data_IF_132947767601
#
_entry.id   IF_132947767601
#
_cell.length_a   1.000
_cell.length_b   1.000
_cell.length_c   1.000
_cell.angle_alpha   90.00
_cell.angle_beta   90.00
_cell.angle_gamma   90.00
#
_symmetry.space_group_name_H-M   'P 1'
#
loop_
_entity.id
_entity.type
_entity.pdbx_description
1 polymer ?
#
# COMPACT_ATOMS: atom_id res chain seq x y z
N UNK A 1 20.12 21.01 17.20
CA UNK A 1 19.43 20.78 15.44
C UNK A 1 18.73 19.23 15.52
N UNK A 2 17.61 18.57 15.21
CA UNK A 2 17.10 17.45 15.10
C UNK A 2 17.93 17.21 13.96
N UNK A 3 18.51 15.63 14.25
CA UNK A 3 19.36 14.87 13.16
C UNK A 3 18.76 13.86 12.31
N UNK A 4 17.84 14.82 10.93
CA UNK A 4 16.92 14.27 10.19
C UNK A 4 17.21 12.42 9.93
N UNK A 5 18.78 12.30 9.60
CA UNK A 5 18.88 11.67 9.25
C UNK A 5 18.74 10.07 10.71
N UNK A 6 18.62 10.60 11.55
CA UNK A 6 18.39 9.44 12.78
C UNK A 6 17.01 9.32 12.68
N UNK A 7 15.96 10.26 12.68
CA UNK A 7 14.63 10.33 13.15
C UNK A 7 14.22 8.81 11.78
N UNK A 8 14.88 9.55 10.81
CA UNK A 8 14.37 9.01 9.19
C UNK A 8 14.90 7.59 9.46
N UNK A 9 15.79 7.06 10.17
CA UNK A 9 15.93 5.78 10.37
C UNK A 9 15.62 4.83 11.26
N UNK A 10 15.05 5.64 13.00
CA UNK A 10 13.77 5.19 13.27
C UNK A 10 12.82 4.68 12.88
N UNK A 11 12.54 5.43 12.25
CA UNK A 11 10.78 5.41 11.90
C UNK A 11 10.98 4.47 10.59
N UNK A 12 11.96 4.00 9.81
CA UNK A 12 12.15 2.81 9.07
C UNK A 12 12.00 1.94 9.88
N UNK A 13 13.16 1.51 10.62
CA UNK A 13 13.18 0.29 11.73
C UNK A 13 11.69 0.12 12.46
N UNK A 14 10.77 0.62 12.92
CA UNK A 14 9.59 1.22 13.30
C UNK A 14 8.44 0.57 12.31
N UNK A 15 8.67 1.28 11.48
CA UNK A 15 7.75 1.12 10.06
C UNK A 15 8.00 -0.77 9.77
N UNK A 16 9.44 -1.25 10.07
CA UNK A 16 10.28 -2.22 9.30
C UNK A 16 9.10 -3.42 10.48
N UNK A 17 9.20 -3.07 11.51
CA UNK A 17 8.41 -4.17 12.65
C UNK A 17 7.23 -3.70 13.14
N UNK A 18 6.96 -3.23 12.97
CA UNK A 18 5.03 -3.31 12.72
C UNK A 18 4.38 -3.64 11.46
N UNK A 19 5.42 -3.37 10.18
CA UNK A 19 4.75 -4.09 8.90
C UNK A 19 4.97 -5.18 8.56
N UNK A 20 6.07 -6.26 9.47
CA UNK A 20 6.05 -7.47 9.08
C UNK A 20 5.26 -8.23 10.43
N UNK A 21 4.98 -7.64 11.36
CA UNK A 21 4.38 -8.22 12.58
C UNK A 21 2.98 -8.34 11.99
N UNK A 22 2.31 -7.04 11.40
CA UNK A 22 1.19 -6.80 11.40
C UNK A 22 0.54 -7.42 10.39
N UNK A 23 1.03 -7.55 8.58
CA UNK A 23 1.46 -8.53 7.69
C UNK A 23 1.48 -10.28 8.17
N UNK A 24 1.97 -10.55 8.65
CA UNK A 24 2.56 -11.78 9.53
C UNK A 24 1.08 -11.72 10.33
N UNK A 25 0.64 -11.08 11.07
CA UNK A 25 -0.69 -11.50 11.83
C UNK A 25 -2.01 -11.65 10.65
N UNK A 26 -1.96 -10.73 9.71
CA UNK A 26 -2.82 -11.07 8.42
C UNK A 26 -2.91 -11.95 7.94
N UNK A 27 -2.16 -12.45 7.09
CA UNK A 27 -1.18 -13.78 6.28
C UNK A 27 -1.55 -15.06 7.86
N UNK A 28 -2.13 -15.63 9.03
CA UNK A 28 -2.13 -16.45 9.71
C UNK A 28 -3.62 -16.01 9.51
N UNK A 29 -4.53 -14.93 10.09
CA UNK A 29 -5.56 -14.96 9.91
C UNK A 29 -6.46 -15.53 8.69
N UNK A 30 -5.37 -15.11 7.58
CA UNK A 30 -6.01 -15.87 6.13
C UNK A 30 -6.24 -16.92 6.10
N UNK A 31 -4.70 -17.77 6.36
CA UNK A 31 -4.99 -18.83 6.05
C UNK A 31 -5.61 -19.74 7.01
N UNK A 32 -5.57 -19.32 8.25
CA UNK A 32 -6.31 -20.37 8.96
C UNK A 32 -7.52 -20.03 9.82
N UNK A 33 -8.36 -18.42 9.63
CA UNK A 33 -9.76 -18.27 9.84
C UNK A 33 -10.76 -17.55 8.49
N UNK A 34 -9.92 -17.47 7.58
CA UNK A 34 -10.79 -16.92 6.74
C UNK A 34 -11.96 -17.76 6.59
N UNK A 35 -13.37 -17.12 6.24
CA UNK A 35 -14.58 -17.85 6.17
C UNK A 35 -14.72 -18.42 4.47
N UNK A 36 -15.49 -19.34 3.72
CA UNK A 36 -15.56 -19.55 2.76
C UNK A 36 -16.11 -18.41 1.67
N UNK A 37 -16.56 -17.56 2.50
CA UNK A 37 -17.43 -16.13 1.46
C UNK A 37 -16.36 -15.31 1.13
N UNK A 38 -15.88 -15.32 1.92
CA UNK A 38 -14.12 -14.23 1.34
C UNK A 38 -13.07 -14.54 0.91
N UNK A 39 -13.55 -16.34 0.71
CA UNK A 39 -12.18 -16.96 -0.26
C UNK A 39 -11.48 -16.52 -1.21
N UNK A 40 -12.22 -15.85 -2.25
CA UNK A 40 -11.40 -15.27 -3.40
C UNK A 40 -10.97 -13.62 -3.30
N UNK A 41 -11.43 -13.27 -1.95
CA UNK A 41 -10.96 -11.90 -1.57
C UNK A 41 -9.66 -12.52 -0.70
N UNK A 42 -9.63 -13.38 -0.08
CA UNK A 42 -8.51 -13.46 0.69
C UNK A 42 -7.67 -14.12 0.20
N UNK A 43 -7.39 -14.22 -0.79
CA UNK A 43 -6.48 -14.33 -1.72
C UNK A 43 -5.26 -13.26 -2.21
N UNK A 44 -6.33 -12.24 -2.89
CA UNK A 44 -6.11 -10.97 -3.08
C UNK A 44 -5.36 -10.19 -1.70
N UNK A 45 -6.38 -10.45 -0.76
CA UNK A 45 -5.00 -10.11 0.74
C UNK A 45 -3.89 -10.67 0.85
N UNK A 46 -4.13 -12.08 0.67
CA UNK A 46 -2.51 -12.63 0.99
C UNK A 46 -1.58 -12.04 0.11
N UNK A 47 -1.63 -12.09 -1.05
CA UNK A 47 -0.67 -11.13 -2.58
C UNK A 47 0.06 -10.13 -2.12
N UNK A 48 -1.43 -8.67 -1.00
CA UNK A 48 -0.85 -7.71 -0.81
C UNK A 48 0.00 -7.70 0.34
N UNK A 49 -0.27 -8.72 1.08
CA UNK A 49 0.38 -8.89 2.25
C UNK A 49 2.08 -9.24 2.39
N UNK A 50 2.12 -10.31 1.33
CA UNK A 50 3.41 -10.33 0.41
C UNK A 50 4.46 -10.13 -0.14
N UNK A 51 3.50 -8.92 -0.92
CA UNK A 51 3.80 -7.82 -1.57
C UNK A 51 4.87 -6.57 -0.35
N UNK A 52 3.43 -6.29 0.47
CA UNK A 52 4.25 -5.26 1.63
C UNK A 52 5.19 -5.85 2.22
N UNK A 53 5.39 -6.84 2.68
CA UNK A 53 6.74 -7.67 3.29
C UNK A 53 7.69 -7.39 2.67
N UNK A 54 7.47 -7.49 1.30
CA UNK A 54 8.92 -7.39 0.36
C UNK A 54 8.99 -6.43 0.15
N UNK A 55 8.62 -5.29 -0.16
CA UNK A 55 8.37 -3.78 0.00
C UNK A 55 9.15 -3.55 1.39
N UNK A 56 8.95 -3.58 2.37
CA UNK A 56 9.75 -3.50 3.88
C UNK A 56 10.74 -4.51 3.99
N UNK A 57 11.23 -5.63 3.15
CA UNK A 57 12.67 -6.15 3.45
C UNK A 57 13.26 -5.39 2.75
N UNK A 58 13.04 -4.69 1.45
CA UNK A 58 13.85 -3.40 0.25
C UNK A 58 14.06 -2.59 0.92
N UNK A 59 12.94 -1.88 1.68
CA UNK A 59 12.94 -0.62 2.16
C UNK A 59 14.01 -0.33 3.49
N UNK A 60 14.41 -1.86 4.20
CA UNK A 60 15.42 -1.66 5.19
C UNK A 60 16.51 -1.48 4.82
N UNK A 61 16.92 -2.03 3.51
CA UNK A 61 17.69 -2.65 2.47
C UNK A 61 18.45 -1.30 1.96
N UNK A 62 17.52 -0.80 1.65
CA UNK A 62 17.74 0.69 0.48
C UNK A 62 17.65 2.29 1.43
N UNK A 63 16.58 1.77 2.86
CA UNK A 63 16.65 3.60 3.55
C UNK A 63 16.60 4.55 2.75
N UNK A 64 15.38 4.61 1.55
CA UNK A 64 15.19 5.93 0.85
C UNK A 64 15.43 6.73 1.47
N UNK A 65 15.89 7.92 1.48
CA UNK A 65 15.77 9.47 1.77
C UNK A 65 15.25 10.11 0.76
N UNK A 66 14.34 11.07 0.17
CA UNK A 66 14.09 12.12 -0.68
C UNK A 66 14.66 13.68 0.11
N UNK A 67 14.92 14.05 -0.65
CA UNK A 67 15.47 15.64 -0.36
C UNK A 67 14.70 16.02 -1.85
N UNK A 68 15.10 17.58 -1.41
CA UNK A 68 15.17 18.92 -2.56
C UNK A 68 16.53 19.29 -2.65
N UNK A 69 17.62 19.06 -3.34
CA UNK A 69 18.56 19.88 -3.56
C UNK A 69 18.51 20.97 -4.98
N UNK A 70 18.75 22.16 -4.29
CA UNK A 70 18.53 23.37 -5.69
C UNK A 70 17.27 23.12 -6.53
N UNK A 71 15.86 22.92 -6.45
CA UNK A 71 15.18 22.43 -6.72
C UNK A 71 14.51 21.27 -7.66
N UNK A 72 15.67 20.20 -7.19
CA UNK A 72 15.93 18.86 -7.94
C UNK A 72 15.03 18.26 -6.86
N UNK A 73 14.25 17.26 -7.24
CA UNK A 73 13.66 16.12 -6.44
C UNK A 73 15.32 14.59 -6.15
N UNK A 74 15.75 14.75 -5.16
CA UNK A 74 16.92 13.29 -5.15
C UNK A 74 16.61 13.08 -4.04
N UNK A 75 16.35 11.39 -4.45
CA UNK A 75 16.89 10.18 -3.72
C UNK A 75 17.71 9.46 -3.37
N UNK A 76 18.07 9.49 -2.21
CA UNK A 76 19.54 8.83 -1.40
C UNK A 76 18.92 7.68 -0.49
N UNK A 77 20.23 7.02 -0.60
CA UNK A 77 19.78 5.76 -0.30
C UNK A 77 20.93 5.52 1.20
N UNK A 78 20.09 5.69 2.28
CA UNK A 78 20.87 5.84 3.46
C UNK A 78 21.32 4.38 4.46
N UNK A 79 20.53 3.23 3.71
CA UNK A 79 20.64 2.23 4.34
C UNK A 79 22.23 1.37 3.90
N UNK A 80 21.89 0.08 3.60
CA UNK A 80 23.27 -1.33 3.04
C UNK A 80 23.43 -1.06 1.96
N UNK A 81 22.43 -0.65 1.19
CA UNK A 81 22.25 -0.33 -0.18
C UNK A 81 23.76 0.73 -0.88
N UNK A 82 23.89 1.55 -0.11
CA UNK A 82 24.94 2.88 -0.41
C UNK A 82 26.34 2.67 -0.51
N UNK A 83 27.00 1.11 0.33
CA UNK A 83 28.01 0.87 0.77
C UNK A 83 28.10 -0.18 -0.44
N UNK A 84 26.93 -0.71 -1.58
CA UNK A 84 27.55 -1.66 -2.56
C UNK A 84 27.79 -1.16 -4.09
N UNK A 85 28.96 -1.43 -5.00
CA UNK A 85 29.33 -1.52 -6.13
C UNK A 85 28.16 -1.00 -7.19
N UNK A 86 28.54 0.11 -7.95
CA UNK A 86 27.70 -0.17 -9.17
C UNK A 86 28.12 -1.37 -9.82
N UNK A 87 27.10 -2.10 -10.48
CA UNK A 87 25.19 -1.59 -10.60
C UNK A 87 24.52 -2.21 -9.72
N UNK A 88 25.08 -2.85 -8.52
CA UNK A 88 24.07 -3.36 -7.31
C UNK A 88 23.07 -2.61 -6.21
N UNK A 89 23.60 -1.61 -5.80
CA UNK A 89 22.89 -0.61 -5.39
C UNK A 89 21.95 -0.06 -6.21
N UNK A 90 22.22 0.19 -7.50
CA UNK A 90 21.02 0.64 -8.49
C UNK A 90 20.00 -0.58 -8.50
N UNK A 91 20.06 -1.56 -8.77
CA UNK A 91 19.84 -2.49 -8.89
C UNK A 91 18.43 -2.74 -7.33
N UNK A 92 18.88 -2.69 -6.30
CA UNK A 92 18.20 -2.70 -4.83
C UNK A 92 17.38 -1.18 -4.97
N UNK A 93 17.41 -0.66 -5.38
CA UNK A 93 16.83 1.06 -5.46
C UNK A 93 15.70 0.76 -6.46
N UNK A 94 15.77 0.08 -7.34
CA UNK A 94 14.91 -0.40 -8.27
C UNK A 94 14.02 -1.74 -8.20
N UNK A 95 14.59 -2.56 -7.31
CA UNK A 95 13.85 -3.22 -6.77
C UNK A 95 13.02 -2.61 -5.56
N UNK A 96 13.21 -1.89 -4.20
CA UNK A 96 12.33 -0.96 -3.74
C UNK A 96 11.31 -0.21 -4.51
N UNK A 97 11.49 0.46 -5.18
CA UNK A 97 10.78 0.97 -6.24
C UNK A 97 9.90 0.56 -7.02
N UNK A 98 9.92 -0.99 -7.59
CA UNK A 98 9.11 -1.53 -8.12
C UNK A 98 8.13 -1.75 -7.20
N UNK A 99 8.73 -2.80 -5.48
CA UNK A 99 7.63 -3.02 -4.47
C UNK A 99 6.83 -2.12 -4.37
N UNK A 100 7.34 -0.41 -4.03
CA UNK A 100 6.52 0.35 -3.83
C UNK A 100 5.49 0.71 -4.54
N UNK A 101 5.88 1.18 -5.85
CA UNK A 101 4.20 1.10 -6.70
C UNK A 101 3.53 0.09 -6.46
N UNK A 102 4.48 -0.98 -6.63
CA UNK A 102 3.40 -2.23 -6.66
C UNK A 102 2.39 -2.37 -5.60
N UNK A 103 2.56 -2.15 -4.44
CA UNK A 103 1.97 -1.97 -3.57
C UNK A 103 0.55 -0.72 -3.19
N UNK A 104 1.01 0.64 -4.06
CA UNK A 104 0.24 1.52 -4.32
C UNK A 104 -0.71 0.72 -5.46
N UNK A 105 -0.42 0.01 -6.63
CA UNK A 105 -1.49 -0.48 -7.21
C UNK A 105 -2.29 -1.58 -6.52
N UNK A 106 -1.75 -2.01 -6.19
CA UNK A 106 -2.49 -3.69 -5.61
C UNK A 106 -3.25 -2.90 -4.35
N UNK A 107 -3.32 -2.15 -3.53
CA UNK A 107 -4.31 -0.99 -2.96
C UNK A 107 -5.48 -0.14 -3.64
N UNK A 108 -5.25 0.05 -4.45
CA UNK A 108 -6.02 0.69 -5.97
C UNK A 108 -6.84 -0.23 -6.19
N UNK A 109 -6.15 -1.43 -6.67
CA UNK A 109 -7.02 -2.24 -7.11
C UNK A 109 -7.75 -3.40 -6.32
N UNK A 110 -7.27 -3.22 -5.28
CA UNK A 110 -8.08 -3.78 -3.93
C UNK A 110 -9.47 -2.92 -3.77
N UNK A 111 -9.83 -2.00 -3.43
CA UNK A 111 -10.87 -1.18 -3.44
C UNK A 111 -11.60 -1.11 -4.97
N UNK A 112 -10.54 -0.88 -6.30
CA UNK A 112 -11.61 -1.43 -7.52
C UNK A 112 -12.04 -2.75 -7.23
N UNK A 113 -11.50 -3.95 -6.90
CA UNK A 113 -12.42 -5.52 -6.78
C UNK A 113 -13.80 -5.25 -5.66
N UNK A 114 -13.10 -4.86 -4.41
CA UNK A 114 -14.17 -4.39 -3.70
C UNK A 114 -15.45 -3.92 -4.12
N UNK A 115 -15.34 -3.00 -5.27
CA UNK A 115 -16.35 -2.06 -5.35
C UNK A 115 -17.28 -2.66 -6.71
N UNK A 116 -16.45 -3.19 -7.33
CA UNK A 116 -17.43 -4.43 -8.29
C UNK A 116 -17.89 -5.83 -7.36
N UNK A 117 -17.33 -5.99 -6.87
CA UNK A 117 -18.12 -7.37 -5.97
C UNK A 117 -18.92 -6.77 -5.15
N UNK A 118 -19.18 -5.81 -4.52
CA UNK A 118 -20.07 -5.22 -3.89
C UNK A 118 -21.56 -4.72 -4.21
N UNK A 119 -21.06 -3.67 -5.20
CA UNK A 119 -22.33 -2.87 -5.90
C UNK A 119 -22.33 -2.99 -7.17
N UNK A 120 -21.76 -4.21 -7.76
CA UNK A 120 -21.79 -4.21 -9.22
C UNK A 120 -22.49 -5.75 -9.15
N UNK A 121 -22.03 -6.72 -8.05
CA UNK A 121 -22.46 -8.29 -8.22
C UNK A 121 -21.36 -8.98 -8.91
N UNK A 122 -20.55 -8.53 -9.39
CA UNK A 122 -19.35 -9.31 -10.71
C UNK A 122 -18.41 -10.22 -9.89
N UNK A 123 -18.89 -11.14 -10.40
CA UNK A 123 -18.14 -12.43 -10.27
C UNK A 123 -16.62 -12.39 -10.71
N UNK A 124 -15.76 -11.99 -10.36
CA UNK A 124 -14.57 -11.93 -10.76
C UNK A 124 -13.67 -12.61 -10.65
N UNK A 125 -13.44 -13.46 -11.52
CA UNK A 125 -12.20 -14.77 -10.89
C UNK A 125 -10.23 -14.14 -10.79
N UNK A 126 -10.20 -14.85 -9.82
CA UNK A 126 -8.73 -14.37 -9.36
C UNK A 126 -7.49 -13.79 -10.59
N UNK A 127 -7.98 -14.63 -11.66
CA UNK A 127 -7.31 -14.26 -12.94
C UNK A 127 -7.55 -12.61 -13.50
N UNK A 128 -8.60 -12.40 -13.56
CA UNK A 128 -9.67 -10.96 -13.92
C UNK A 128 -8.67 -10.10 -13.33
N UNK A 129 -8.45 -10.45 -11.67
CA UNK A 129 -7.80 -9.76 -10.78
C UNK A 129 -5.95 -9.69 -11.14
N UNK A 130 -5.32 -10.82 -11.83
CA UNK A 130 -4.35 -10.44 -11.82
C UNK A 130 -3.96 -10.00 -13.16
N UNK A 131 -4.98 -9.88 -14.49
CA UNK A 131 -4.68 -9.44 -14.97
C UNK A 131 -5.02 -7.86 -14.97
N UNK A 132 -5.65 -7.26 -14.43
CA UNK A 132 -5.65 -5.74 -14.34
C UNK A 132 -5.03 -5.57 -13.24
N UNK A 133 -4.08 -6.41 -12.45
CA UNK A 133 -2.35 -5.98 -11.54
C UNK A 133 -1.82 -6.02 -13.14
N UNK A 134 -1.40 -6.72 -13.59
CA UNK A 134 -0.58 -6.90 -14.54
C UNK A 134 -0.45 -5.53 -15.54
N UNK A 135 -1.32 -5.55 -15.96
CA UNK A 135 -1.59 -3.58 -17.06
C UNK A 135 -2.04 -3.02 -16.43
N UNK A 136 -2.15 -2.90 -14.81
CA UNK A 136 -1.92 -1.52 -13.89
C UNK A 136 -0.37 -1.34 -13.48
N UNK A 137 0.70 -2.45 -14.10
CA UNK A 137 2.10 -2.15 -13.69
C UNK A 137 3.01 -2.35 -14.93
N UNK A 138 2.50 -1.54 -16.14
CA UNK A 138 2.96 -1.65 -17.32
C UNK A 138 3.60 -0.08 -16.70
N UNK A 139 3.04 0.56 -16.53
CA UNK A 139 3.40 1.92 -16.68
C UNK A 139 4.43 2.13 -15.71
N UNK A 140 4.48 1.36 -14.60
CA UNK A 140 5.66 1.24 -13.56
C UNK A 140 7.10 0.85 -14.54
N UNK A 141 6.96 -0.44 -14.92
CA UNK A 141 8.14 -1.03 -15.78
C UNK A 141 8.85 0.05 -16.92
N UNK A 142 7.65 0.91 -17.43
CA UNK A 142 8.07 1.68 -17.96
C UNK A 142 8.84 3.14 -17.68
N UNK A 143 8.36 3.28 -16.12
CA UNK A 143 9.12 4.53 -15.46
C UNK A 143 10.30 3.93 -14.81
N UNK A 144 10.42 2.64 -14.70
CA UNK A 144 11.34 2.01 -13.77
C UNK A 144 12.85 2.44 -15.57
N UNK A 145 12.17 1.48 -16.33
CA UNK A 145 12.88 1.02 -17.40
C UNK A 145 13.99 2.80 -17.98
N UNK A 146 13.32 3.67 -18.15
CA UNK A 146 13.38 5.47 -18.19
C UNK A 146 14.64 5.53 -17.47
N UNK A 147 14.22 5.65 -15.79
CA UNK A 147 15.54 5.54 -14.82
C UNK A 147 16.47 5.06 -14.95
N UNK A 148 16.39 3.49 -15.52
CA UNK A 148 17.21 3.05 -16.07
C UNK A 148 18.77 3.74 -16.68
N UNK A 149 17.70 3.90 -18.14
CA UNK A 149 18.68 4.55 -18.71
C UNK A 149 18.80 6.06 -18.54
N UNK A 150 18.15 6.64 -17.62
CA UNK A 150 18.72 8.10 -17.42
C UNK A 150 20.48 8.05 -16.05
N UNK A 151 20.33 7.13 -15.55
CA UNK A 151 21.02 6.72 -14.45
C UNK A 151 22.39 6.37 -15.57
N UNK A 152 22.44 5.47 -15.86
CA UNK A 152 23.33 5.17 -16.84
C UNK A 152 23.53 5.85 -18.47
N UNK A 153 23.99 7.19 -18.51
CA UNK A 153 24.45 8.07 -19.60
C UNK A 153 25.46 7.63 -19.92
N UNK A 154 25.49 6.77 -21.27
CA UNK A 154 26.69 6.40 -21.85
C UNK A 154 27.50 7.85 -22.41
N UNK A 155 28.54 8.75 -21.56
CA UNK A 155 29.26 10.09 -22.05
C UNK A 155 29.30 10.16 -23.19
N UNK A 156 29.51 9.04 -24.18
CA UNK A 156 29.28 9.48 -25.72
C UNK A 156 28.03 9.24 -26.51
N UNK A 157 27.09 9.12 -25.65
CA UNK A 157 25.70 9.05 -26.45
C UNK A 157 24.50 10.19 -26.85
N UNK A 158 24.45 10.73 -27.50
CA UNK A 158 23.98 12.18 -27.97
C UNK A 158 22.50 11.95 -26.82
N UNK A 159 21.91 10.82 -26.92
CA UNK A 159 20.69 10.92 -25.67
C UNK A 159 20.43 10.81 -24.53
N UNK A 160 21.29 11.40 -23.79
CA UNK A 160 21.64 12.10 -22.28
C UNK A 160 21.00 12.59 -22.29
N UNK A 161 20.71 14.21 -23.38
CA UNK A 161 20.28 15.71 -23.19
C UNK A 161 18.85 15.30 -23.46
N UNK A 162 18.60 14.22 -24.36
CA UNK A 162 17.22 13.88 -24.53
C UNK A 162 16.24 13.14 -23.70
N UNK A 163 17.48 12.45 -23.39
CA UNK A 163 16.68 11.75 -21.75
C UNK A 163 15.92 12.31 -20.89
N UNK A 164 17.22 13.77 -20.56
CA UNK A 164 16.81 14.62 -19.39
C UNK A 164 15.49 15.27 -20.36
N UNK A 165 15.70 15.41 -21.34
CA UNK A 165 14.09 16.16 -21.51
C UNK A 165 13.04 15.43 -21.33
N UNK A 166 13.22 14.08 -22.11
CA UNK A 166 12.20 13.43 -21.96
C UNK A 166 11.67 13.40 -20.46
N UNK A 167 12.53 12.92 -19.51
CA UNK A 167 12.30 12.67 -18.17
C UNK A 167 11.80 13.95 -17.81
N UNK A 168 11.83 15.02 -18.17
CA UNK A 168 11.24 16.31 -17.34
C UNK A 168 9.63 16.16 -17.78
N UNK A 169 9.42 15.73 -19.67
CA UNK A 169 8.05 15.52 -20.04
C UNK A 169 7.50 14.52 -19.50
N UNK A 170 7.98 13.51 -18.96
CA UNK A 170 7.26 12.31 -18.50
C UNK A 170 6.92 12.44 -17.23
N UNK A 171 8.14 13.49 -16.07
CA UNK A 171 7.75 13.66 -14.88
C UNK A 171 6.20 14.25 -14.68
N UNK A 172 6.40 15.32 -16.00
CA UNK A 172 4.87 15.71 -16.24
C UNK A 172 3.66 15.09 -16.47
N UNK A 173 3.92 14.02 -16.69
CA UNK A 173 2.95 13.13 -17.64
C UNK A 173 2.31 12.08 -16.78
N UNK A 174 3.21 11.58 -15.83
CA UNK A 174 3.51 10.64 -15.12
C UNK A 174 2.69 11.40 -13.68
N UNK A 175 2.66 13.21 -13.72
CA UNK A 175 2.10 13.21 -12.55
C UNK A 175 0.75 13.09 -12.94
N UNK A 176 0.40 14.03 -13.93
CA UNK A 176 -0.71 13.69 -14.07
C UNK A 176 -1.72 12.93 -14.18
N UNK A 177 -0.79 11.87 -14.46
CA UNK A 177 -1.48 10.04 -15.15
C UNK A 177 -1.96 9.65 -13.47
N UNK A 178 -0.59 10.01 -12.37
CA UNK A 178 -1.15 9.54 -10.93
C UNK A 178 -2.08 10.55 -10.45
N UNK A 179 -2.36 11.61 -10.61
CA UNK A 179 -3.88 13.07 -10.24
C UNK A 179 -5.08 12.31 -10.80
N UNK A 180 -4.74 11.65 -11.97
CA UNK A 180 -6.26 11.39 -12.49
C UNK A 180 -6.27 9.70 -12.40
N UNK A 181 -5.47 8.77 -11.54
CA UNK A 181 -5.75 7.67 -11.06
C UNK A 181 -6.15 8.00 -9.68
N UNK A 182 -5.64 9.05 -9.21
CA UNK A 182 -5.52 9.48 -7.26
C UNK A 182 -7.12 9.81 -7.07
N UNK A 183 -7.68 10.84 -8.28
CA UNK A 183 -9.13 11.45 -8.11
C UNK A 183 -10.43 9.95 -7.35
N UNK A 184 -9.63 9.14 -7.95
CA UNK A 184 -11.09 7.98 -7.32
C UNK A 184 -11.38 7.28 -6.67
N UNK A 185 -9.65 6.51 -5.85
CA UNK A 185 -9.86 5.61 -5.52
C UNK A 185 -9.46 4.84 -3.78
N UNK A 186 -8.54 5.91 -3.25
CA UNK A 186 -8.56 5.82 -1.89
C UNK A 186 -7.44 7.73 -1.10
N UNK A 187 -8.64 8.72 -0.91
CA UNK A 187 -7.94 9.81 -0.75
C UNK A 187 -7.17 10.15 0.15
N UNK A 188 -6.64 8.74 1.03
CA UNK A 188 -5.64 9.21 2.20
C UNK A 188 -4.36 8.90 1.87
N UNK A 189 -4.54 7.50 1.31
CA UNK A 189 -3.43 7.05 1.08
C UNK A 189 -2.18 7.48 0.23
N UNK A 190 -2.94 7.88 -0.67
CA UNK A 190 -2.14 8.70 -2.00
C UNK A 190 -1.92 10.22 -1.65
N UNK A 191 -2.78 11.06 -0.64
CA UNK A 191 -2.64 11.88 -0.54
C UNK A 191 -1.57 12.67 0.32
N UNK A 192 -0.36 11.62 0.93
CA UNK A 192 0.39 11.72 1.36
C UNK A 192 1.80 11.40 0.18
N UNK A 193 1.74 11.08 -0.80
CA UNK A 193 2.63 10.90 -1.94
C UNK A 193 2.26 11.95 -2.64
N UNK A 194 0.92 12.26 -2.76
CA UNK A 194 0.77 13.73 -3.65
C UNK A 194 1.13 15.25 -3.32
N UNK A 195 0.88 15.04 -1.79
CA UNK A 195 1.61 16.23 -0.93
C UNK A 195 2.75 16.40 -1.29
N UNK A 196 3.58 15.17 -1.23
CA UNK A 196 5.50 15.09 -1.43
C UNK A 196 5.45 15.66 -2.69
N UNK A 197 4.54 15.52 -3.59
CA UNK A 197 5.11 16.20 -5.35
C UNK A 197 4.96 17.77 -5.22
N UNK A 198 3.52 18.00 -4.41
CA UNK A 198 3.00 19.68 -4.54
C UNK A 198 3.80 20.09 -3.50
N UNK A 199 4.27 19.47 -2.31
CA UNK A 199 4.91 20.60 -1.39
C UNK A 199 6.26 20.81 -1.99
N UNK A 200 6.83 19.76 -2.60
CA UNK A 200 8.21 19.86 -3.87
C UNK A 200 8.16 21.18 -4.97
N UNK A 201 6.91 21.71 -5.36
CA UNK A 201 6.86 22.35 -6.40
C UNK A 201 6.17 23.85 -5.67
N UNK A 202 5.55 23.70 -4.82
CA UNK A 202 4.86 25.21 -4.14
C UNK A 202 5.97 25.68 -3.16
N UNK A 203 6.45 24.92 -2.39
CA UNK A 203 7.23 25.56 -1.45
C UNK A 203 8.88 25.92 -1.69
N UNK A 204 9.36 27.05 -2.01
CA UNK A 204 10.31 27.96 -2.53
C UNK A 204 11.75 27.49 -1.55
N UNK A 205 12.55 27.51 -2.50
CA UNK A 205 14.20 26.87 -2.21
C UNK A 205 15.16 26.91 -1.40
N UNK A 206 14.22 27.75 -0.24
CA UNK A 206 14.89 27.19 1.48
C UNK A 206 14.05 26.37 2.27
N UNK A 207 12.97 25.80 1.95
CA UNK A 207 12.28 25.05 2.84
C UNK A 207 12.33 23.34 2.79
N UNK A 208 13.06 23.12 1.68
CA UNK A 208 13.50 21.74 1.80
C UNK A 208 13.40 20.90 3.51
N UNK A 209 14.29 21.23 3.90
CA UNK A 209 14.69 20.64 5.09
C UNK A 209 13.25 20.42 6.12
N UNK A 210 11.91 21.02 5.95
CA UNK A 210 11.28 20.67 6.91
C UNK A 210 9.71 19.90 6.24
N UNK A 211 10.03 19.49 4.48
CA UNK A 211 8.96 19.25 3.65
C UNK A 211 9.07 17.26 4.26
N UNK A 212 10.40 16.90 4.25
CA UNK A 212 10.68 15.68 4.71
C UNK A 212 10.23 15.07 5.71
N UNK A 213 9.86 15.18 6.46
CA UNK A 213 9.30 14.37 8.11
C UNK A 213 7.69 14.55 7.36
N UNK A 214 7.06 15.76 7.30
CA UNK A 214 5.85 15.13 6.77
C UNK A 214 5.45 14.71 5.61
N UNK A 215 6.01 14.22 4.49
CA UNK A 215 5.38 13.72 3.68
C UNK A 215 6.77 12.46 3.28
N UNK A 216 7.39 12.19 3.66
CA UNK A 216 8.75 10.77 3.71
C UNK A 216 8.29 9.40 4.81
N UNK A 217 8.13 10.07 5.94
CA UNK A 217 7.84 9.30 6.49
C UNK A 217 6.16 8.80 6.48
N UNK A 218 5.19 9.61 6.29
CA UNK A 218 3.85 8.37 6.13
C UNK A 218 3.70 7.74 4.61
N UNK A 219 4.97 8.12 3.92
CA UNK A 219 5.01 7.14 2.54
C UNK A 219 5.62 5.19 2.79
N UNK A 220 6.76 5.62 4.03
CA UNK A 220 6.73 4.17 4.65
C UNK A 220 5.86 3.35 5.43
N UNK A 221 4.46 3.85 5.44
CA UNK A 221 3.79 3.75 6.92
C UNK A 221 2.65 2.52 5.91
N UNK A 222 2.63 2.73 4.51
CA UNK A 222 1.77 2.37 3.93
C UNK A 222 1.36 1.06 3.66
N UNK A 223 2.65 -0.13 3.94
CA UNK A 223 3.00 -1.58 4.09
C UNK A 223 2.21 -1.65 5.39
N UNK A 224 2.52 -0.78 6.38
CA UNK A 224 2.19 -1.20 7.92
C UNK A 224 0.68 -0.53 7.98
N UNK A 225 -0.15 0.47 7.52
CA UNK A 225 -1.66 0.98 7.52
C UNK A 225 -2.46 -0.32 6.99
N UNK A 226 -1.71 -0.97 5.22
CA UNK A 226 -2.75 -1.55 5.29
C UNK A 226 -3.45 -2.95 5.82
N UNK A 227 -1.87 -3.86 6.53
CA UNK A 227 -2.89 -5.18 6.79
C UNK A 227 -3.67 -4.12 8.45
N UNK A 228 -3.70 -3.42 8.84
CA UNK A 228 -3.83 -2.76 10.03
C UNK A 228 -5.49 -2.58 9.70
N UNK A 229 -5.56 -1.67 8.72
CA UNK A 229 -6.96 -1.09 8.16
C UNK A 229 -7.69 -2.17 7.96
N UNK A 230 -7.06 -3.39 6.94
CA UNK A 230 -7.62 -4.52 6.69
C UNK A 230 -8.23 -5.25 8.24
N UNK A 231 -7.45 -5.69 9.24
CA UNK A 231 -8.21 -6.38 10.15
C UNK A 231 -8.87 -5.28 11.29
N UNK A 232 -9.18 -4.12 10.77
CA UNK A 232 -10.46 -3.11 11.56
C UNK A 232 -11.81 -3.32 10.71
N UNK A 233 -11.08 -2.72 9.65
CA UNK A 233 -12.31 -2.93 8.96
C UNK A 233 -13.23 -4.23 8.37
N UNK A 234 -12.55 -4.78 8.22
CA UNK A 234 -13.20 -6.73 7.84
C UNK A 234 -13.61 -7.47 8.81
N UNK A 235 -14.77 -7.07 9.09
CA UNK A 235 -15.85 -7.80 10.49
C UNK A 235 -15.18 -9.37 10.54
N UNK A 236 -14.73 -10.44 9.48
CA UNK A 236 -14.63 -11.55 10.35
C UNK A 236 -13.23 -11.25 10.68
N UNK A 237 -11.95 -10.52 10.85
CA UNK A 237 -10.88 -10.56 11.17
C UNK A 237 -11.54 -9.75 12.34
N UNK A 238 -11.92 -8.33 12.94
CA UNK A 238 -11.59 -8.01 14.05
C UNK A 238 -12.59 -8.86 15.13
N UNK A 239 -13.88 -9.80 14.55
CA UNK A 239 -14.20 -10.47 15.38
C UNK A 239 -13.32 -11.51 16.30
N UNK A 240 -12.36 -12.19 15.11
CA UNK A 240 -11.19 -13.19 15.94
C UNK A 240 -10.28 -12.63 16.70
N UNK A 241 -9.56 -11.06 16.32
CA UNK A 241 -9.00 -9.85 16.84
C UNK A 241 -9.33 -10.01 18.60
N UNK A 242 -10.59 -9.32 18.23
CA UNK A 242 -10.93 -8.50 19.69
C UNK A 242 -11.68 -9.58 20.03
N UNK A 243 -12.54 -11.00 20.11
CA UNK A 243 -13.25 -12.19 20.72
C UNK A 243 -13.98 -11.04 21.44
N UNK A 244 -14.53 -10.81 21.24
CA UNK A 244 -15.93 -10.28 21.71
C UNK A 244 -17.30 -11.75 21.93
N UNK A 245 -16.58 -11.89 22.73
CA UNK A 245 -17.58 -13.20 23.45
C UNK A 245 -19.25 -12.37 22.88
N UNK A 246 -19.62 -13.15 22.08
CA UNK A 246 -21.40 -13.15 22.22
C UNK A 246 -21.58 -13.45 23.51
N UNK A 247 -21.52 -12.53 24.37
CA UNK A 247 -22.42 -13.39 25.31
C UNK A 247 -23.72 -13.40 24.92
N UNK A 248 -23.82 -14.84 24.64
CA UNK A 248 -24.63 -15.66 24.09
C UNK A 248 -26.00 -14.94 24.63
N UNK A 249 -26.79 -14.24 24.19
CA UNK A 249 -28.37 -13.68 25.25
C UNK A 249 -28.55 -15.53 25.42
N UNK A 250 -28.47 -15.87 26.46
CA UNK A 250 -29.19 -16.87 26.73
C UNK A 250 -30.87 -16.71 26.47
N UNK A 251 -31.75 -17.69 25.54
CA UNK A 251 -32.67 -17.28 25.62
C UNK A 251 -33.24 -17.94 26.58
N UNK A 252 -32.92 -17.13 27.58
CA UNK A 252 -34.02 -17.57 29.16
C UNK A 252 -35.19 -17.67 28.12
N UNK A 253 -35.48 -18.27 27.68
CA UNK A 253 -36.83 -19.45 28.11
C UNK A 253 -37.62 -18.66 29.17
N UNK A 254 -37.82 -18.06 29.93
CA UNK A 254 -39.27 -17.11 30.16
C UNK A 254 -40.19 -18.55 30.12
N UNK A 255 -40.20 -19.71 30.02
CA UNK A 255 -40.38 -20.50 30.96
C UNK A 255 -41.03 -19.51 32.41
N UNK A 256 -42.00 -18.57 31.84
CA UNK A 256 -43.04 -18.76 32.73
C UNK A 256 -44.11 -18.90 31.54
N UNK A 257 -44.45 -19.83 31.33
CA UNK A 257 -45.44 -20.86 32.51
C UNK A 257 -46.82 -20.13 32.57
N UNK A 258 -47.85 -20.74 31.60
CA UNK A 258 -49.32 -20.77 32.18
C UNK A 258 -50.05 -20.52 30.56
N UNK A 259 -50.50 -21.54 30.39
CA UNK A 259 -51.72 -22.49 30.29
C UNK A 259 -52.83 -21.86 30.38
N UNK A 260 -53.82 -21.75 29.39
CA UNK A 260 -55.20 -21.60 29.56
C UNK A 260 -55.41 -22.43 27.85
N UNK A 261 -55.41 -23.38 27.71
CA UNK A 261 -56.99 -23.90 27.23
C UNK A 261 -58.13 -23.60 26.97
N UNK A 262 -58.55 -23.79 25.71
CA UNK A 262 -59.52 -23.51 25.45
C UNK A 262 -59.52 -24.72 24.07
N UNK A 263 -59.66 -25.91 24.02
CA UNK A 263 -60.46 -26.61 23.46
C UNK A 263 -62.27 -26.59 23.61
N UNK A 264 -62.67 -25.98 22.33
CA UNK A 264 -63.83 -26.41 22.19
C UNK A 264 -63.85 -26.97 21.14
N UNK A 265 -65.02 -28.13 21.39
CA UNK A 265 -65.48 -29.27 21.00
C UNK A 265 -66.45 -28.64 19.77
N UNK A 266 -66.89 -29.52 18.54
CA UNK A 266 -68.08 -29.40 17.97
C UNK A 266 -68.77 -28.57 17.50
N UNK A 267 -69.53 -29.15 16.25
CA UNK A 267 -70.00 -30.09 15.93
C UNK A 267 -70.32 -30.46 14.34
N UNK A 268 -70.63 -31.80 13.98
CA UNK A 268 -71.54 -31.94 12.63
C UNK A 268 -71.29 -31.52 11.35
#
# INVERSE_FOLDING_TARGET
>A
MLDIGKVHEVNCWLCAILGIFFNSLLIWMIVYRSVAEIRPYSRILLQTCVIDIYTIITMIVVQPVFAIVSGWNVMYENGIARHLPLPYNVILMLLWIFGYYFSIISNALQFFYRYLVLCREMKISPLHYLLMLLIASIPVFIYLWIQCSVMYPDPSHPIASLTAQIFLDINEIVEIMMLVYSAILPCVGSSISMMAVLTSTTVGKGSSLYIIPFVILPIHWIPVLNPVITIIVVGAYRRILFRRKRIATINVNIATGSSATNQIIAPT
#
